data_IF_898646238468
#
_entry.id   IF_898646238468
#
_cell.length_a   1.000
_cell.length_b   1.000
_cell.length_c   1.000
_cell.angle_alpha   90.00
_cell.angle_beta   90.00
_cell.angle_gamma   90.00
#
_symmetry.space_group_name_H-M   'P 1'
#
loop_
_entity.id
_entity.type
_entity.pdbx_description
1 polymer ?
#
# COMPACT_ATOMS: atom_id res chain seq x y z
N UNK A 1 -22.54 -15.79 21.42
CA UNK A 1 -22.90 -14.15 20.56
C UNK A 1 -21.37 -13.97 19.78
N UNK A 2 -21.53 -14.07 18.50
CA UNK A 2 -20.84 -13.89 17.18
C UNK A 2 -21.39 -13.36 16.49
N UNK A 3 -21.36 -11.94 16.12
CA UNK A 3 -21.72 -11.50 14.49
C UNK A 3 -20.40 -10.77 13.84
N UNK A 4 -20.43 -11.62 12.96
CA UNK A 4 -19.35 -11.73 11.97
C UNK A 4 -20.32 -10.47 10.39
N UNK A 5 -19.87 -9.35 10.07
CA UNK A 5 -20.45 -8.94 8.76
C UNK A 5 -20.17 -9.71 7.68
N UNK A 6 -20.70 -10.29 6.61
CA UNK A 6 -20.69 -10.72 5.84
C UNK A 6 -20.84 -9.27 4.79
N UNK A 7 -20.30 -8.61 4.29
CA UNK A 7 -20.27 -7.82 2.84
C UNK A 7 -19.51 -8.47 1.87
N UNK A 8 -20.69 -9.60 1.04
CA UNK A 8 -19.97 -9.69 -0.24
C UNK A 8 -21.74 -9.12 -0.82
N UNK A 9 -21.32 -8.32 -2.17
CA UNK A 9 -21.58 -8.21 -3.64
C UNK A 9 -21.25 -6.61 -4.52
N UNK A 10 -20.30 -6.82 -5.19
CA UNK A 10 -20.49 -6.51 -6.35
C UNK A 10 -20.26 -7.51 -8.04
N UNK A 11 -21.64 -7.63 -8.38
CA UNK A 11 -22.07 -8.33 -9.45
C UNK A 11 -21.73 -7.32 -10.23
N UNK A 12 -21.36 -7.76 -11.84
CA UNK A 12 -21.56 -7.47 -13.00
C UNK A 12 -21.36 -8.97 -13.38
N UNK A 13 -23.05 -8.85 -13.73
CA UNK A 13 -23.63 -9.57 -14.47
C UNK A 13 -23.81 -9.28 -16.41
N UNK A 14 -22.98 -9.83 -17.40
CA UNK A 14 -23.19 -9.47 -18.53
C UNK A 14 -23.12 -10.74 -18.81
N UNK A 15 -24.11 -11.53 -19.12
CA UNK A 15 -24.13 -12.60 -20.27
C UNK A 15 -25.46 -11.98 -21.45
N UNK A 16 -24.39 -12.48 -22.58
CA UNK A 16 -25.26 -12.35 -23.95
C UNK A 16 -24.16 -12.80 -24.86
N UNK A 17 -24.56 -14.16 -25.20
CA UNK A 17 -23.82 -15.09 -26.46
C UNK A 17 -24.71 -14.15 -28.03
N UNK A 18 -23.73 -13.71 -28.44
CA UNK A 18 -23.61 -14.04 -30.25
C UNK A 18 -22.53 -14.47 -31.03
N UNK A 19 -22.92 -15.39 -32.02
CA UNK A 19 -21.60 -16.07 -32.75
C UNK A 19 -20.93 -15.77 -33.84
N UNK A 20 -19.87 -15.96 -34.50
CA UNK A 20 -19.03 -15.53 -35.67
C UNK A 20 -18.37 -14.21 -35.72
N UNK A 21 -16.91 -13.82 -36.03
CA UNK A 21 -16.84 -12.83 -36.41
C UNK A 21 -14.84 -12.64 -35.60
N UNK A 22 -14.34 -12.81 -36.11
CA UNK A 22 -12.61 -12.64 -35.78
C UNK A 22 -12.44 -11.52 -35.54
N UNK A 23 -11.80 -10.63 -34.82
CA UNK A 23 -10.43 -10.76 -35.35
C UNK A 23 -10.23 -10.31 -33.69
N UNK A 24 -9.39 -11.75 -32.47
CA UNK A 24 -8.99 -11.11 -31.06
C UNK A 24 -8.27 -10.12 -31.46
N UNK A 25 -8.79 -8.92 -30.76
CA UNK A 25 -8.07 -7.52 -30.03
C UNK A 25 -7.50 -8.65 -28.63
N UNK A 26 -5.84 -8.63 -28.89
CA UNK A 26 -4.93 -8.55 -28.00
C UNK A 26 -5.54 -7.55 -26.98
N UNK A 27 -6.49 -8.14 -25.95
CA UNK A 27 -6.32 -7.51 -24.64
C UNK A 27 -4.74 -7.14 -24.57
N UNK A 28 -4.00 -6.03 -24.25
CA UNK A 28 -2.85 -5.99 -23.98
C UNK A 28 -3.69 -5.60 -22.12
N UNK A 29 -3.14 -6.39 -21.13
CA UNK A 29 -3.86 -6.09 -19.77
C UNK A 29 -2.99 -5.16 -19.49
N UNK A 30 -3.10 -4.46 -19.70
CA UNK A 30 -2.56 -3.24 -18.88
C UNK A 30 -2.74 -3.62 -17.57
N UNK A 31 -1.37 -4.26 -16.92
CA UNK A 31 -1.19 -4.72 -15.25
C UNK A 31 -1.79 -3.16 -14.46
N UNK A 32 -2.75 -3.24 -13.54
CA UNK A 32 -3.42 -1.97 -13.14
C UNK A 32 -2.64 -2.04 -11.59
N UNK A 33 -1.49 -1.22 -11.76
CA UNK A 33 -0.91 -0.59 -10.87
C UNK A 33 -1.53 -0.28 -9.46
N UNK A 34 -2.49 0.08 -9.94
CA UNK A 34 -3.90 0.58 -8.98
C UNK A 34 -3.79 -0.36 -7.56
N UNK A 35 -3.69 -1.26 -7.66
CA UNK A 35 -4.53 -2.46 -6.94
C UNK A 35 -3.24 -2.51 -6.06
N UNK A 36 -2.02 -2.58 -5.82
CA UNK A 36 -0.88 -2.32 -4.90
C UNK A 36 -1.08 -1.26 -3.80
N UNK A 37 -0.88 0.17 -4.74
CA UNK A 37 -0.83 1.25 -3.84
C UNK A 37 -2.60 1.79 -3.35
N UNK A 38 -3.58 1.38 -3.82
CA UNK A 38 -4.22 1.28 -2.87
C UNK A 38 -4.41 0.27 -1.50
N UNK A 39 -3.81 -0.82 -1.45
CA UNK A 39 -3.26 -1.34 -0.25
C UNK A 39 -2.93 -0.48 1.03
N UNK A 40 -2.00 0.64 0.25
CA UNK A 40 -1.39 1.31 1.43
C UNK A 40 -2.26 2.88 1.33
N UNK A 41 -3.12 3.43 1.04
CA UNK A 41 -3.88 4.73 0.96
C UNK A 41 -4.62 4.48 2.61
N UNK A 42 -4.22 5.06 3.24
CA UNK A 42 -4.42 5.67 4.53
C UNK A 42 -3.69 4.09 5.61
N UNK A 43 -3.10 3.43 4.74
CA UNK A 43 -2.17 3.29 5.87
C UNK A 43 -1.58 3.54 7.31
N UNK A 44 -1.85 2.53 7.93
CA UNK A 44 -1.61 3.45 9.74
C UNK A 44 -0.20 2.87 9.94
N UNK A 45 0.73 4.16 10.22
CA UNK A 45 1.79 4.48 10.46
C UNK A 45 2.45 3.31 11.93
N UNK A 46 1.90 4.55 12.34
CA UNK A 46 2.08 4.48 14.43
C UNK A 46 1.42 5.62 15.29
N UNK A 47 0.75 5.01 15.78
CA UNK A 47 -0.12 6.28 17.25
C UNK A 47 0.55 7.20 17.57
N UNK A 48 -0.53 8.32 17.54
CA UNK A 48 0.49 9.57 17.99
C UNK A 48 0.24 10.43 16.63
N UNK A 49 1.05 11.98 16.99
CA UNK A 49 0.84 12.70 15.67
C UNK A 49 2.44 13.05 14.93
N UNK A 50 3.20 12.10 15.56
CA UNK A 50 4.72 11.85 14.37
C UNK A 50 5.18 10.77 14.45
N UNK A 51 6.12 10.27 13.53
CA UNK A 51 6.48 9.22 13.17
C UNK A 51 8.44 9.70 13.33
N UNK A 52 8.85 8.89 13.78
CA UNK A 52 10.56 8.39 13.66
C UNK A 52 10.58 8.12 12.47
N UNK A 53 12.03 8.84 11.46
CA UNK A 53 12.62 8.43 10.42
C UNK A 53 13.39 6.98 11.26
N UNK A 54 13.19 6.12 10.63
CA UNK A 54 14.18 4.55 10.61
C UNK A 54 15.30 4.94 11.30
N UNK A 55 16.47 5.73 9.94
CA UNK A 55 17.69 5.77 10.43
C UNK A 55 17.78 7.09 11.05
N UNK A 56 17.54 8.62 11.13
CA UNK A 56 18.03 9.35 11.31
C UNK A 56 17.44 9.59 12.81
N UNK A 57 16.13 8.87 13.17
CA UNK A 57 15.67 9.07 14.04
C UNK A 57 14.56 10.29 14.30
N UNK A 58 14.88 11.29 13.81
CA UNK A 58 13.99 12.62 13.16
C UNK A 58 12.57 12.50 13.27
N UNK A 59 11.84 13.11 13.98
CA UNK A 59 10.44 13.29 14.01
C UNK A 59 9.80 13.81 12.73
N UNK A 60 8.84 13.05 12.31
CA UNK A 60 8.33 13.93 10.62
C UNK A 60 6.50 13.59 11.27
N UNK A 61 6.59 14.77 10.30
CA UNK A 61 5.00 15.58 10.86
C UNK A 61 4.41 15.29 9.55
N UNK A 62 2.72 15.38 9.61
CA UNK A 62 2.29 15.54 8.24
C UNK A 62 1.96 16.53 7.33
N UNK A 63 2.43 16.07 6.44
CA UNK A 63 2.31 17.16 5.18
C UNK A 63 3.89 16.52 4.70
N UNK A 64 4.56 16.25 5.25
CA UNK A 64 6.27 15.73 5.06
C UNK A 64 6.04 14.44 3.95
N UNK A 65 6.76 14.78 2.55
CA UNK A 65 6.92 13.32 1.79
C UNK A 65 7.80 12.97 2.79
N UNK A 66 7.70 11.39 2.45
CA UNK A 66 8.39 10.46 2.93
C UNK A 66 8.50 9.33 2.21
N UNK A 67 9.62 8.40 2.27
CA UNK A 67 9.24 6.98 1.66
C UNK A 67 9.22 5.84 2.78
N UNK A 68 8.29 4.72 2.70
CA UNK A 68 7.98 3.92 3.15
C UNK A 68 8.84 2.62 3.04
N UNK A 69 9.38 1.69 3.70
CA UNK A 69 9.33 0.04 2.95
C UNK A 69 8.13 -0.71 3.91
N UNK A 70 7.72 -1.44 2.82
CA UNK A 70 6.59 -2.25 3.08
C UNK A 70 6.95 -3.44 3.36
N UNK A 71 7.09 -4.81 3.72
CA UNK A 71 7.05 -6.18 3.19
C UNK A 71 5.65 -6.79 3.62
N UNK A 72 6.01 -7.89 2.99
CA UNK A 72 4.45 -9.29 2.74
C UNK A 72 5.13 -10.37 2.88
N UNK A 73 4.91 -11.30 3.82
CA UNK A 73 5.55 -12.78 3.42
C UNK A 73 4.58 -13.68 2.51
N UNK A 74 5.18 -14.65 1.92
CA UNK A 74 3.73 -15.29 0.83
C UNK A 74 2.89 -16.34 1.62
N UNK A 75 2.90 -16.15 3.09
CA UNK A 75 1.70 -16.18 3.42
C UNK A 75 0.38 -15.82 4.13
N UNK A 76 0.97 -14.34 3.66
CA UNK A 76 0.47 -13.12 3.88
C UNK A 76 -0.31 -12.89 2.63
N UNK A 77 -1.45 -11.90 3.29
CA UNK A 77 -2.65 -11.14 2.11
C UNK A 77 -2.10 -9.70 1.88
N UNK A 78 -1.24 -9.04 2.82
CA UNK A 78 -1.37 -7.73 3.05
C UNK A 78 0.28 -7.54 3.25
N UNK A 79 0.51 -6.51 2.46
CA UNK A 79 1.80 -6.03 3.40
C UNK A 79 1.88 -4.84 4.79
N UNK A 80 2.50 -4.93 5.55
CA UNK A 80 2.99 -4.17 6.83
C UNK A 80 3.75 -3.25 6.33
N UNK A 81 3.88 -2.33 7.17
CA UNK A 81 4.93 -0.81 6.83
C UNK A 81 6.29 -1.01 7.91
N UNK A 82 6.78 -1.67 7.12
CA UNK A 82 7.97 -2.05 8.41
C UNK A 82 9.37 -1.09 8.75
N UNK A 83 9.23 0.16 8.15
CA UNK A 83 10.13 1.32 8.08
C UNK A 83 9.95 2.45 7.30
N UNK A 84 9.88 3.68 7.88
CA UNK A 84 9.71 4.88 7.68
C UNK A 84 10.70 5.87 7.62
N UNK A 85 11.17 6.38 6.55
CA UNK A 85 12.48 7.33 5.98
C UNK A 85 11.92 8.70 5.93
N UNK A 86 12.85 9.81 5.98
CA UNK A 86 12.94 10.85 5.70
C UNK A 86 13.39 10.91 4.40
N UNK A 87 13.23 12.28 3.40
CA UNK A 87 13.58 12.11 1.89
C UNK A 87 15.30 12.01 2.07
N UNK A 88 15.72 12.21 2.90
CA UNK A 88 17.47 12.53 2.85
C UNK A 88 17.78 10.99 3.76
N UNK A 89 17.27 10.13 4.06
CA UNK A 89 17.28 8.97 4.46
C UNK A 89 16.96 7.73 3.76
N UNK A 90 15.93 7.99 2.55
CA UNK A 90 15.54 7.31 1.94
C UNK A 90 16.12 6.04 1.53
N UNK A 91 16.09 4.73 1.25
CA UNK A 91 16.50 3.64 0.65
C UNK A 91 16.93 4.12 -0.90
N UNK A 92 17.77 4.08 -1.54
CA UNK A 92 17.38 3.99 -2.81
C UNK A 92 17.20 2.66 -3.78
N UNK A 93 17.97 1.78 -2.82
CA UNK A 93 17.55 0.15 -3.73
C UNK A 93 16.93 -0.81 -2.71
N UNK A 94 16.02 -1.83 -2.70
CA UNK A 94 16.17 -2.87 -2.38
C UNK A 94 17.12 -3.69 -1.90
N UNK A 95 17.74 -3.54 -0.99
CA UNK A 95 19.01 -4.67 -0.63
C UNK A 95 18.15 -6.26 0.01
N UNK A 96 18.51 -7.17 -0.78
CA UNK A 96 17.89 -8.42 -0.16
C UNK A 96 16.68 -9.19 0.48
N UNK A 97 15.77 -9.15 -1.12
CA UNK A 97 14.97 -10.19 -0.58
C UNK A 97 15.02 -11.61 -0.09
N UNK A 98 14.78 -11.47 1.23
CA UNK A 98 14.82 -13.07 2.53
C UNK A 98 13.53 -13.81 1.19
N UNK A 99 14.17 -15.00 1.12
CA UNK A 99 13.39 -15.95 0.44
C UNK A 99 12.20 -16.46 0.70
N UNK A 100 10.79 -16.05 0.42
CA UNK A 100 9.09 -15.62 0.70
C UNK A 100 9.08 -14.71 1.35
N UNK A 101 9.79 -13.55 1.21
CA UNK A 101 9.26 -12.02 1.56
C UNK A 101 9.21 -11.02 0.32
N UNK A 102 8.16 -10.50 -0.02
CA UNK A 102 7.85 -9.42 -1.03
C UNK A 102 8.51 -7.88 -0.24
N UNK A 103 9.36 -7.35 -0.74
CA UNK A 103 9.61 -6.24 -0.15
C UNK A 103 9.16 -4.92 -1.24
N UNK A 104 8.65 -3.66 -0.86
CA UNK A 104 8.58 -2.37 -1.34
C UNK A 104 8.77 -1.13 -1.25
N UNK A 105 9.34 -0.19 -1.80
CA UNK A 105 9.54 0.85 -1.49
C UNK A 105 8.18 1.55 -1.99
N UNK A 106 7.63 2.73 -1.06
CA UNK A 106 6.44 4.00 -1.12
C UNK A 106 7.38 4.57 -1.19
N UNK A 107 6.73 5.97 -2.12
CA UNK A 107 6.83 7.44 -1.54
C UNK A 107 5.11 7.79 -1.01
N UNK A 108 5.12 8.27 -0.28
CA UNK A 108 3.45 9.29 0.20
C UNK A 108 4.08 10.31 0.62
N UNK A 109 2.97 11.23 1.50
CA UNK A 109 3.19 12.27 2.39
C UNK A 109 2.37 11.16 3.55
N UNK A 110 2.88 11.98 4.85
CA UNK A 110 2.14 11.94 5.98
C UNK A 110 0.94 12.61 6.03
N UNK A 111 -0.21 11.75 6.91
CA UNK A 111 -1.56 12.20 7.05
C UNK A 111 -1.57 11.76 8.27
N UNK A 112 -2.61 12.53 9.48
CA UNK A 112 -2.83 12.87 10.26
C UNK A 112 -4.30 12.27 10.03
N UNK A 113 -4.99 10.92 10.83
CA UNK A 113 -6.26 10.59 10.99
C UNK A 113 -6.59 10.32 12.51
N UNK A 114 -8.06 10.37 12.89
CA UNK A 114 -8.39 10.82 13.80
C UNK A 114 -9.89 9.59 14.54
N UNK A 115 -9.90 9.47 15.53
CA UNK A 115 -11.07 8.67 15.95
C UNK A 115 -11.75 8.85 17.42
N UNK A 116 -12.31 9.84 17.13
CA UNK A 116 -12.57 10.54 19.16
C UNK A 116 -11.17 10.80 19.52
N UNK A 117 -10.55 10.93 20.62
CA UNK A 117 -9.29 11.34 21.03
C UNK A 117 -8.41 10.60 20.41
N UNK A 118 -7.98 9.82 19.76
CA UNK A 118 -7.36 8.94 19.46
C UNK A 118 -6.70 9.24 17.94
N UNK A 119 -5.58 10.12 18.26
CA UNK A 119 -4.41 10.15 16.62
C UNK A 119 -3.45 9.20 15.95
N UNK A 120 -3.49 8.96 14.89
CA UNK A 120 -2.23 8.59 14.46
C UNK A 120 -1.86 8.82 12.80
N UNK A 121 -1.25 8.60 12.64
CA UNK A 121 -0.60 9.20 10.93
C UNK A 121 -0.44 8.18 10.56
N UNK A 122 -0.87 8.39 9.34
CA UNK A 122 -2.02 7.69 8.17
C UNK A 122 -0.26 7.90 6.68
N UNK A 123 -0.25 6.87 5.93
CA UNK A 123 0.18 7.60 4.29
C UNK A 123 -1.06 8.21 3.67
N UNK A 124 -0.61 8.91 2.49
CA UNK A 124 -1.29 9.53 2.05
C UNK A 124 -0.80 9.52 0.53
N UNK A 125 -1.84 9.12 -0.29
CA UNK A 125 -1.59 8.99 -1.92
C UNK A 125 -0.08 8.42 -2.18
N UNK A 126 -0.22 7.04 -1.80
CA UNK A 126 1.17 6.32 -1.91
C UNK A 126 1.43 5.83 -3.48
N UNK A 127 2.94 5.96 -4.01
CA UNK A 127 3.16 5.49 -4.86
C UNK A 127 4.52 4.32 -4.87
N UNK A 128 4.33 3.61 -5.57
CA UNK A 128 5.00 2.23 -5.46
C UNK A 128 6.25 3.03 -5.97
N UNK A 129 7.29 2.85 -5.82
CA UNK A 129 8.63 3.27 -6.44
C UNK A 129 9.95 2.35 -6.90
N UNK A 130 9.62 1.02 -5.96
CA UNK A 130 10.32 0.21 -5.90
C UNK A 130 9.78 -1.43 -5.58
N UNK A 131 9.88 -2.26 -6.15
CA UNK A 131 9.49 -3.78 -5.75
C UNK A 131 10.84 -4.73 -5.69
N UNK A 132 10.96 -5.72 -5.11
CA UNK A 132 11.72 -6.77 -5.20
C UNK A 132 11.25 -8.19 -4.88
#
# INVERSE_FOLDING_TARGET
MTDSPLWLASVCDDALESPDGQPQTTSTGTHHPCLLEQQFEGARITAGETVPCYDCGGRLHEGRPISARACRYSDELTYTIAAVYCVGCAPTELTGTAHGRDDVILEADLGLAMAGQTHWTTLVDPTVVATA
#
